data_IF_236088836311
#
_entry.id   IF_236088836311
#
_cell.length_a   1.000
_cell.length_b   1.000
_cell.length_c   1.000
_cell.angle_alpha   90.00
_cell.angle_beta   90.00
_cell.angle_gamma   90.00
#
_symmetry.space_group_name_H-M   'P 1'
#
loop_
_entity.id
_entity.type
_entity.pdbx_description
1 polymer ?
#
# COMPACT_ATOMS: atom_id res chain seq x y z
N UNK A 1 18.91 -13.74 33.34
CA UNK A 1 18.91 -14.45 32.01
C UNK A 1 18.94 -13.30 30.78
N UNK A 2 19.97 -13.37 30.07
CA UNK A 2 20.58 -12.21 29.01
C UNK A 2 20.08 -12.64 27.25
N UNK A 3 19.30 -12.46 26.97
CA UNK A 3 18.51 -12.99 25.34
C UNK A 3 19.44 -11.71 24.49
N UNK A 4 20.21 -12.73 23.52
CA UNK A 4 20.95 -11.81 22.04
C UNK A 4 19.72 -11.62 20.90
N UNK A 5 19.38 -10.74 20.20
CA UNK A 5 18.98 -11.15 19.02
C UNK A 5 19.85 -11.35 17.76
N UNK A 6 19.42 -12.71 17.23
CA UNK A 6 19.74 -12.83 15.93
C UNK A 6 18.66 -12.89 15.26
N UNK A 7 19.18 -11.71 14.14
CA UNK A 7 18.65 -11.72 13.05
C UNK A 7 18.35 -12.60 12.01
N UNK A 8 17.29 -12.81 11.13
CA UNK A 8 16.75 -13.49 10.21
C UNK A 8 17.17 -13.27 8.88
N UNK A 9 18.30 -14.12 8.09
CA UNK A 9 18.19 -13.45 6.68
C UNK A 9 18.06 -13.82 5.80
N UNK A 10 17.04 -14.97 5.74
CA UNK A 10 16.57 -15.40 4.42
C UNK A 10 14.76 -15.05 4.73
N UNK A 11 14.30 -14.56 5.56
CA UNK A 11 13.07 -13.57 5.45
C UNK A 11 12.95 -13.03 4.23
N UNK A 12 12.08 -12.71 3.68
CA UNK A 12 11.73 -12.13 2.02
C UNK A 12 11.12 -10.77 2.65
N UNK A 13 11.57 -9.53 2.31
CA UNK A 13 11.57 -8.31 3.24
C UNK A 13 10.02 -7.83 2.90
N UNK A 14 9.27 -7.38 3.91
CA UNK A 14 7.65 -6.76 3.56
C UNK A 14 8.03 -5.14 3.63
N UNK A 15 7.71 -4.40 2.97
CA UNK A 15 7.69 -2.64 3.20
C UNK A 15 6.05 -2.80 3.29
N UNK A 16 5.72 -1.61 4.17
CA UNK A 16 3.99 -1.59 4.45
C UNK A 16 4.38 0.34 4.91
N UNK A 17 3.32 0.94 4.15
CA UNK A 17 2.90 2.10 3.96
C UNK A 17 1.70 2.72 3.70
N UNK A 18 1.00 3.31 5.04
CA UNK A 18 -0.27 3.77 5.15
C UNK A 18 -0.55 5.37 5.09
N UNK A 19 -1.35 5.62 4.27
CA UNK A 19 -1.44 6.76 3.65
C UNK A 19 -2.77 7.67 3.73
N UNK A 20 -3.06 8.28 4.54
CA UNK A 20 -4.45 9.29 4.41
C UNK A 20 -4.90 10.07 3.34
N UNK A 21 -5.44 10.13 1.86
CA UNK A 21 -5.65 11.38 1.15
C UNK A 21 -5.84 12.80 1.74
N UNK A 22 -7.49 12.46 2.57
CA UNK A 22 -7.66 13.48 3.48
C UNK A 22 -6.16 14.25 4.02
N UNK A 23 -5.44 13.80 4.55
CA UNK A 23 -4.06 14.44 5.07
C UNK A 23 -3.60 15.09 3.78
N UNK A 24 -3.50 14.21 2.90
CA UNK A 24 -2.47 15.39 1.91
C UNK A 24 -2.78 15.79 0.92
N UNK A 25 -3.80 16.52 0.93
CA UNK A 25 -4.09 17.83 0.61
C UNK A 25 -5.14 17.36 -1.04
N UNK A 26 -5.54 15.87 -1.03
CA UNK A 26 -5.94 15.52 -1.99
C UNK A 26 -8.20 16.32 -2.14
N UNK A 27 -8.66 16.38 -2.82
CA UNK A 27 -9.70 17.18 -2.66
C UNK A 27 -10.73 15.69 -3.43
N UNK A 28 -11.85 15.49 -2.56
CA UNK A 28 -12.75 14.90 -3.35
C UNK A 28 -13.84 15.27 -4.44
N UNK A 29 -13.86 16.36 -4.81
CA UNK A 29 -14.08 16.76 -5.99
C UNK A 29 -14.28 17.19 -6.85
N UNK A 30 -12.72 16.66 -7.16
CA UNK A 30 -11.88 16.89 -8.38
C UNK A 30 -12.28 16.42 -10.01
N UNK A 31 -12.02 16.60 -10.86
CA UNK A 31 -12.59 16.22 -11.80
C UNK A 31 -11.58 15.09 -11.90
N UNK A 32 -10.06 15.59 -12.28
CA UNK A 32 -8.90 14.05 -11.92
C UNK A 32 -8.28 13.55 -11.45
N UNK A 33 -9.36 13.66 -9.91
CA UNK A 33 -8.88 13.02 -8.74
C UNK A 33 -8.74 11.53 -8.55
N UNK A 34 -8.94 10.77 -9.52
CA UNK A 34 -9.10 9.37 -9.66
C UNK A 34 -7.54 9.30 -10.27
N UNK A 35 -7.04 9.76 -10.97
CA UNK A 35 -5.74 10.18 -11.83
C UNK A 35 -4.30 10.41 -11.10
N UNK A 36 -4.76 11.79 -10.58
CA UNK A 36 -4.02 12.28 -9.33
C UNK A 36 -3.53 11.05 -8.32
N UNK A 37 -4.54 10.43 -7.77
CA UNK A 37 -4.38 9.40 -6.79
C UNK A 37 -3.70 8.31 -7.42
N UNK A 38 -3.85 7.42 -8.71
CA UNK A 38 -3.47 6.79 -9.28
C UNK A 38 -1.76 6.90 -9.37
N UNK A 39 -1.44 8.20 -9.92
CA UNK A 39 0.03 8.38 -9.61
C UNK A 39 0.53 9.20 -8.68
N UNK A 40 0.19 9.19 -7.77
CA UNK A 40 0.78 9.11 -6.31
C UNK A 40 0.70 7.92 -5.53
N UNK A 41 -0.28 6.71 -5.61
CA UNK A 41 0.28 5.71 -5.30
C UNK A 41 1.35 5.17 -6.01
N UNK A 42 1.14 5.64 -7.52
CA UNK A 42 2.20 4.60 -8.28
C UNK A 42 3.72 5.01 -7.53
N UNK A 43 4.03 6.73 -7.26
CA UNK A 43 4.69 7.05 -6.94
C UNK A 43 5.49 6.20 -5.55
N UNK A 44 4.54 6.57 -4.90
CA UNK A 44 4.70 5.91 -3.60
C UNK A 44 5.33 4.40 -3.60
N UNK A 45 4.49 3.74 -4.13
CA UNK A 45 4.98 1.95 -4.15
C UNK A 45 6.37 1.94 -5.01
N UNK A 46 6.56 2.99 -5.82
CA UNK A 46 8.29 2.89 -6.89
C UNK A 46 9.24 3.41 -5.95
N UNK A 47 9.22 3.90 -4.70
CA UNK A 47 10.05 4.95 -3.76
C UNK A 47 9.61 3.19 -2.65
N UNK A 48 9.07 2.18 -2.31
CA UNK A 48 8.71 1.40 -1.53
C UNK A 48 9.58 0.26 -2.14
N UNK A 49 9.84 0.37 -2.91
CA UNK A 49 10.66 -0.77 -4.04
C UNK A 49 11.73 -0.46 -4.10
N UNK A 50 12.23 0.65 -4.27
CA UNK A 50 13.84 1.51 -4.17
C UNK A 50 14.31 1.15 -2.75
N UNK A 51 13.69 2.00 -2.04
CA UNK A 51 13.54 1.54 -0.42
C UNK A 51 14.03 -0.07 -0.27
N UNK A 52 13.08 -0.90 -0.68
CA UNK A 52 13.48 -2.59 -0.56
C UNK A 52 15.07 -2.61 -0.75
N UNK A 53 14.88 -2.53 -2.10
CA UNK A 53 16.31 -3.05 -2.92
C UNK A 53 17.78 -2.30 -2.38
N UNK A 54 17.72 -0.86 -1.93
CA UNK A 54 18.61 -0.13 -0.92
C UNK A 54 18.83 -1.03 0.54
N UNK A 55 17.49 -0.68 1.02
CA UNK A 55 18.19 -1.86 2.53
C UNK A 55 18.22 -3.37 2.42
N UNK A 56 18.52 -3.79 1.36
CA UNK A 56 18.42 -5.22 1.05
C UNK A 56 18.90 -5.50 -0.20
N UNK A 57 20.58 -5.21 -0.15
CA UNK A 57 20.71 -5.47 -1.79
C UNK A 57 20.93 -7.05 -1.71
N UNK A 58 21.18 -7.02 -2.94
CA UNK A 58 20.64 -8.94 -3.77
C UNK A 58 21.82 -9.70 -2.69
N UNK A 59 20.96 -10.82 -2.29
CA UNK A 59 21.58 -11.73 -1.24
C UNK A 59 21.08 -13.24 -1.83
N UNK A 60 21.89 -13.90 -2.27
CA UNK A 60 21.14 -15.09 -3.31
C UNK A 60 20.35 -16.59 -2.28
N UNK A 61 20.72 -15.97 -0.39
CA UNK A 61 20.25 -17.00 -0.30
C UNK A 61 18.17 -16.24 0.29
N UNK A 62 17.87 -15.19 -0.04
CA UNK A 62 16.92 -14.41 0.33
C UNK A 62 15.81 -14.29 -0.78
N UNK A 63 15.08 -14.90 -1.04
CA UNK A 63 13.59 -14.59 -2.10
C UNK A 63 13.49 -13.02 -2.40
N UNK A 64 13.51 -13.06 -3.43
CA UNK A 64 13.45 -11.88 -5.09
C UNK A 64 11.58 -11.71 -5.28
N UNK A 65 11.39 -10.88 -5.93
CA UNK A 65 11.09 -9.66 -5.34
C UNK A 65 10.65 -9.50 -4.17
N UNK A 66 10.63 -8.21 -3.52
CA UNK A 66 10.42 -8.09 -1.96
C UNK A 66 8.68 -7.71 -2.32
N UNK A 67 7.75 -7.77 -0.59
CA UNK A 67 6.47 -7.81 -0.59
C UNK A 67 6.54 -6.17 -0.34
N UNK A 68 5.35 -5.57 -1.27
CA UNK A 68 4.85 -4.37 -0.88
C UNK A 68 3.90 -4.05 -0.50
N UNK A 69 3.41 -3.44 0.73
CA UNK A 69 1.59 -3.16 0.98
C UNK A 69 1.45 -1.22 1.01
N UNK A 70 1.04 -0.49 0.06
CA UNK A 70 0.57 0.76 0.57
C UNK A 70 -0.74 0.85 0.85
N UNK A 71 -1.66 0.95 2.30
CA UNK A 71 -2.98 1.01 2.33
C UNK A 71 -2.99 2.63 2.26
N UNK A 72 -4.39 2.56 2.29
CA UNK A 72 -5.18 4.47 1.73
C UNK A 72 -6.57 3.90 2.10
N UNK A 73 -6.11 5.35 2.83
CA UNK A 73 -7.48 5.91 3.66
C UNK A 73 -8.15 6.68 2.78
N UNK A 74 -9.41 6.06 1.92
CA UNK A 74 -9.93 7.36 0.96
C UNK A 74 -11.29 7.66 1.76
N UNK A 75 -11.48 7.76 3.28
CA UNK A 75 -12.93 8.56 3.64
C UNK A 75 -12.62 9.97 3.73
N UNK A 76 -14.16 10.10 3.28
CA UNK A 76 -14.83 11.61 3.22
C UNK A 76 -14.42 11.21 1.54
N UNK A 77 -14.93 10.49 0.70
CA UNK A 77 -15.40 10.67 -0.56
C UNK A 77 -14.34 10.22 -1.61
N UNK A 78 -12.85 10.23 -1.40
CA UNK A 78 -12.14 10.42 -2.22
C UNK A 78 -12.22 9.20 -3.00
N UNK A 79 -11.78 9.41 -4.54
CA UNK A 79 -11.88 8.17 -5.86
C UNK A 79 -10.90 7.29 -5.27
N UNK A 80 -11.38 5.93 -5.95
CA UNK A 80 -10.49 4.68 -5.76
C UNK A 80 -10.48 4.61 -7.64
N UNK A 81 -9.29 4.28 -7.76
CA UNK A 81 -8.63 3.11 -9.05
C UNK A 81 -8.72 1.76 -8.88
N UNK A 82 -8.84 1.20 -10.47
CA UNK A 82 -8.27 0.06 -10.65
C UNK A 82 -7.08 -0.43 -10.02
N UNK A 83 -7.05 -1.37 -8.91
CA UNK A 83 -5.66 -1.91 -8.32
C UNK A 83 -5.00 -2.76 -9.48
N UNK A 84 -5.84 -3.29 -9.96
CA UNK A 84 -5.28 -4.37 -11.13
C UNK A 84 -4.60 -3.78 -12.09
N UNK A 85 -4.90 -2.60 -12.57
CA UNK A 85 -4.25 -2.26 -13.80
C UNK A 85 -3.02 -1.18 -13.43
N UNK A 86 -2.89 -0.76 -12.32
CA UNK A 86 -1.85 0.09 -11.60
C UNK A 86 -0.65 -1.28 -11.31
N UNK A 87 -1.03 -2.26 -10.79
CA UNK A 87 -0.38 -3.69 -10.37
C UNK A 87 0.30 -4.33 -11.69
N UNK A 88 -0.19 -3.97 -12.76
CA UNK A 88 0.73 -4.32 -14.08
C UNK A 88 1.96 -3.75 -14.38
N UNK A 89 1.80 -3.03 -13.85
CA UNK A 89 3.51 -1.96 -14.07
C UNK A 89 4.53 -2.41 -12.28
N UNK A 90 4.13 -3.15 -12.02
CA UNK A 90 4.80 -3.57 -10.72
C UNK A 90 5.32 -5.40 -10.89
N UNK A 91 5.18 -5.54 -12.11
CA UNK A 91 5.20 -7.00 -12.07
C UNK A 91 6.39 -7.40 -12.71
N UNK A 92 7.14 -8.39 -11.78
CA UNK A 92 8.62 -8.97 -11.77
C UNK A 92 9.40 -8.01 -10.95
N UNK A 93 8.93 -6.80 -10.41
CA UNK A 93 9.26 -5.62 -9.20
C UNK A 93 9.09 -6.42 -7.81
N UNK A 94 7.14 -6.65 -7.66
CA UNK A 94 7.29 -6.80 -6.32
C UNK A 94 6.54 -8.12 -6.56
N UNK A 95 6.36 -9.22 -5.04
CA UNK A 95 6.40 -10.68 -4.63
C UNK A 95 4.83 -11.03 -4.88
N UNK A 96 4.02 -9.37 -4.75
CA UNK A 96 2.54 -9.49 -4.30
C UNK A 96 1.66 -8.84 -5.50
N UNK A 97 2.05 -8.71 -6.59
CA UNK A 97 1.05 -7.53 -7.52
C UNK A 97 -0.07 -7.51 -7.19
N UNK A 98 -0.85 -8.66 -6.78
CA UNK A 98 -2.54 -8.32 -6.52
C UNK A 98 -2.85 -7.42 -5.59
N UNK A 99 -1.91 -7.46 -4.32
CA UNK A 99 -2.11 -7.19 -3.05
C UNK A 99 -0.73 -5.65 -2.89
N UNK A 100 -0.79 -5.25 -3.59
CA UNK A 100 -0.02 -4.18 -3.41
C UNK A 100 -0.38 -2.63 -2.67
N UNK A 101 -1.73 -2.64 -3.26
CA UNK A 101 -2.35 -1.80 -2.84
C UNK A 101 -3.74 -1.76 -2.14
N UNK A 102 -4.32 -1.19 -0.61
CA UNK A 102 -5.39 -1.78 -0.33
C UNK A 102 -6.37 -0.64 0.31
N UNK A 103 -7.33 -0.42 -0.23
CA UNK A 103 -8.16 1.10 -0.35
C UNK A 103 -9.02 0.66 1.20
N UNK A 104 -9.32 1.67 2.36
CA UNK A 104 -10.37 1.60 3.30
C UNK A 104 -10.54 2.79 3.55
N UNK A 105 -12.25 2.61 4.02
CA UNK A 105 -12.39 4.02 4.52
C UNK A 105 -12.99 3.80 5.84
N UNK A 106 -12.80 4.76 7.22
CA UNK A 106 -13.51 4.77 8.19
C UNK A 106 -14.77 4.53 8.17
N UNK A 107 -15.72 3.68 8.29
CA UNK A 107 -16.94 3.72 9.00
C UNK A 107 -17.14 4.45 9.48
N UNK A 108 -18.02 5.61 9.13
CA UNK A 108 -18.64 6.47 10.11
C UNK A 108 -19.97 5.49 10.86
N UNK A 109 -19.63 5.65 12.22
CA UNK A 109 -21.04 4.50 12.68
C UNK A 109 -22.02 5.19 12.61
N UNK A 110 -22.81 4.73 12.00
CA UNK A 110 -24.06 5.08 11.72
C UNK A 110 -25.00 4.02 12.17
N UNK A 111 -25.32 5.48 13.65
CA UNK A 111 -26.50 4.60 14.44
C UNK A 111 -27.21 3.99 13.79
N UNK A 112 -27.25 2.41 14.21
CA UNK A 112 -28.26 1.58 13.54
C UNK A 112 -29.69 2.10 13.33
N UNK A 113 -30.00 1.93 12.19
CA UNK A 113 -31.92 1.86 12.19
C UNK A 113 -31.78 0.10 11.96
N UNK A 114 -32.33 0.26 13.36
CA UNK A 114 -33.17 -1.60 13.14
C UNK A 114 -33.79 -1.28 12.18
N UNK A 115 -33.56 -2.36 11.14
CA UNK A 115 -34.37 -3.11 10.08
C UNK A 115 -35.34 -3.89 11.41
N UNK A 116 -36.52 -3.75 11.11
CA UNK A 116 -37.47 -4.86 12.24
C UNK A 116 -38.53 -6.01 11.07
N UNK A 117 -37.96 -7.15 11.54
CA UNK A 117 -38.58 -8.13 11.25
C UNK A 117 -38.60 -8.89 9.49
#
# INVERSE_FOLDING_TARGET
>A
MKLEKIPLKTVRPLYYKEICLGLLGFKPDDDDGEKKVEAFCAEEVEELVKKATKDHPQNPKRPSPPLIRLRVDNSGGFPTFNVNRLAQQFVNKVANPQDIIRFHAKVEATSGKEKGW
#
